data_IF_049027587020
#
_entry.id   IF_049027587020
#
_cell.length_a   1.000
_cell.length_b   1.000
_cell.length_c   1.000
_cell.angle_alpha   90.00
_cell.angle_beta   90.00
_cell.angle_gamma   90.00
#
_symmetry.space_group_name_H-M   'P 1'
#
loop_
_entity.id
_entity.type
_entity.pdbx_description
1 polymer ?
#
# COMPACT_ATOMS: atom_id res chain seq x y z
N UNK A 1 2.61 32.18 2.23
CA UNK A 1 2.12 31.36 2.11
C UNK A 1 2.69 30.98 0.20
N UNK A 2 3.90 30.82 0.01
CA UNK A 2 4.53 30.96 -1.35
C UNK A 2 4.43 29.73 -2.11
N UNK A 3 3.62 29.88 -3.41
CA UNK A 3 2.64 28.71 -4.10
C UNK A 3 4.60 28.42 -4.68
N UNK A 4 4.53 27.40 -3.97
CA UNK A 4 5.71 26.56 -5.03
C UNK A 4 4.96 25.12 -5.77
N UNK A 5 4.53 25.84 -7.19
CA UNK A 5 4.35 24.97 -8.14
C UNK A 5 5.72 24.41 -8.29
N UNK A 6 5.97 23.16 -7.89
CA UNK A 6 7.20 22.38 -8.08
C UNK A 6 6.98 21.49 -9.51
N UNK A 7 7.87 21.82 -10.59
CA UNK A 7 8.07 21.50 -11.84
C UNK A 7 7.96 19.84 -11.90
N UNK A 8 8.44 19.27 -11.31
CA UNK A 8 8.86 17.62 -10.49
C UNK A 8 7.74 16.90 -11.66
N UNK A 9 6.22 16.96 -11.22
CA UNK A 9 5.63 16.41 -12.05
C UNK A 9 4.53 17.40 -12.98
N UNK A 10 4.13 17.06 -14.54
CA UNK A 10 3.46 18.17 -14.70
C UNK A 10 1.84 17.44 -14.69
N UNK A 11 1.75 16.66 -13.47
CA UNK A 11 0.47 16.07 -13.13
C UNK A 11 -0.55 16.88 -12.65
N UNK A 12 -1.73 17.26 -13.15
CA UNK A 12 -2.73 17.99 -13.03
C UNK A 12 -3.90 17.10 -11.69
N UNK A 13 -4.06 18.39 -10.93
CA UNK A 13 -4.29 17.78 -9.39
C UNK A 13 -5.86 18.70 -9.17
N UNK A 14 -6.67 17.92 -8.67
CA UNK A 14 -7.90 18.88 -8.09
C UNK A 14 -7.84 19.13 -6.83
N UNK A 15 -8.36 20.40 -6.88
CA UNK A 15 -8.81 20.97 -5.53
C UNK A 15 -10.53 21.65 -5.03
N UNK A 16 -10.91 21.06 -5.76
CA UNK A 16 -12.46 21.50 -5.67
C UNK A 16 -12.62 21.34 -4.34
N UNK A 17 -12.49 20.35 -3.90
CA UNK A 17 -12.66 20.19 -1.75
C UNK A 17 -11.50 21.29 -1.36
N UNK A 18 -11.90 22.03 -0.37
CA UNK A 18 -10.95 22.77 0.15
C UNK A 18 -9.84 21.75 1.00
N UNK A 19 -10.00 20.72 1.53
CA UNK A 19 -9.32 19.79 2.64
C UNK A 19 -8.65 18.78 1.91
N UNK A 20 -9.22 18.40 0.89
CA UNK A 20 -9.08 17.62 -0.08
C UNK A 20 -8.24 17.78 -1.36
N UNK A 21 -7.16 17.30 -1.95
CA UNK A 21 -6.33 17.36 -3.11
C UNK A 21 -6.78 15.54 -3.82
N UNK A 22 -7.04 15.81 -4.72
CA UNK A 22 -6.61 14.36 -5.85
C UNK A 22 -6.06 13.88 -7.13
N UNK A 23 -5.40 12.94 -7.10
CA UNK A 23 -5.01 13.17 -8.60
C UNK A 23 -6.03 12.72 -9.65
N UNK A 24 -5.31 12.63 -10.88
CA UNK A 24 -6.51 12.39 -11.88
C UNK A 24 -6.51 10.42 -11.49
N UNK A 25 -7.74 10.02 -12.41
CA UNK A 25 -7.52 8.33 -12.29
C UNK A 25 -6.62 8.00 -13.47
N UNK A 26 -6.09 6.99 -12.81
CA UNK A 26 -4.91 6.20 -13.69
C UNK A 26 -5.32 4.60 -13.46
N UNK A 27 -4.88 4.35 -14.77
CA UNK A 27 -4.68 2.81 -14.37
C UNK A 27 -3.10 2.65 -14.17
N UNK A 28 -2.69 1.82 -12.77
CA UNK A 28 -1.41 1.58 -12.39
C UNK A 28 -1.06 0.43 -13.65
N UNK A 29 -0.01 0.20 -14.05
CA UNK A 29 0.57 -1.38 -14.59
C UNK A 29 1.12 -1.89 -14.01
N UNK A 30 0.91 -2.75 -14.45
CA UNK A 30 1.81 -4.17 -13.35
C UNK A 30 3.01 -4.19 -13.87
N UNK A 31 4.16 -4.33 -13.13
CA UNK A 31 5.79 -4.19 -13.57
C UNK A 31 6.18 -5.52 -13.12
N UNK A 32 5.49 -6.59 -12.47
CA UNK A 32 6.15 -7.34 -11.51
C UNK A 32 4.91 -9.02 -11.96
N UNK A 33 4.11 -8.81 -13.29
CA UNK A 33 3.83 -9.90 -14.18
C UNK A 33 4.80 -10.70 -14.28
N UNK A 34 6.16 -10.72 -15.40
CA UNK A 34 7.50 -11.75 -15.55
C UNK A 34 8.22 -11.74 -14.14
N UNK A 35 8.16 -10.97 -13.26
CA UNK A 35 8.95 -11.21 -12.06
C UNK A 35 9.09 -12.77 -11.46
N UNK A 36 10.36 -13.22 -11.57
CA UNK A 36 10.75 -14.55 -10.93
C UNK A 36 11.37 -14.47 -9.92
N UNK A 37 11.35 -15.07 -8.88
CA UNK A 37 12.78 -15.59 -7.79
C UNK A 37 13.01 -16.88 -7.92
N UNK A 38 14.12 -17.45 -7.52
CA UNK A 38 14.36 -18.75 -7.63
C UNK A 38 13.80 -19.59 -7.98
N UNK A 39 13.27 -19.46 -9.44
CA UNK A 39 12.42 -20.09 -10.30
C UNK A 39 11.36 -20.30 -10.60
N UNK A 40 10.66 -19.50 -9.30
CA UNK A 40 9.39 -19.25 -9.30
C UNK A 40 8.40 -18.61 -9.96
N UNK A 41 7.37 -18.15 -10.83
CA UNK A 41 6.89 -17.30 -10.48
C UNK A 41 6.01 -16.22 -9.38
N UNK A 42 6.06 -14.83 -9.60
CA UNK A 42 5.33 -14.23 -8.42
C UNK A 42 4.01 -14.55 -8.09
N UNK A 43 3.42 -13.76 -6.97
CA UNK A 43 1.75 -13.83 -7.15
C UNK A 43 1.53 -13.05 -7.97
N UNK A 44 2.19 -11.76 -8.35
CA UNK A 44 1.88 -10.88 -10.02
C UNK A 44 1.82 -11.30 -10.84
N UNK A 45 2.23 -12.98 -11.22
CA UNK A 45 1.53 -13.39 -12.31
C UNK A 45 0.70 -13.97 -12.32
N UNK A 46 -0.50 -13.58 -13.34
CA UNK A 46 -1.84 -14.30 -13.57
C UNK A 46 -2.09 -16.08 -13.36
N UNK A 47 -1.00 -16.88 -13.37
CA UNK A 47 -1.34 -18.37 -13.61
C UNK A 47 -1.36 -18.31 -12.30
N UNK A 48 0.11 -17.75 -11.55
CA UNK A 48 0.54 -17.95 -9.86
C UNK A 48 -1.30 -17.27 -9.26
N UNK A 49 -1.11 -16.26 -9.09
CA UNK A 49 -2.62 -15.76 -8.71
C UNK A 49 -3.80 -16.83 -9.00
N UNK A 50 -4.14 -16.78 -10.33
CA UNK A 50 -5.23 -18.11 -10.12
C UNK A 50 -5.37 -19.52 -9.38
N UNK A 51 -3.87 -19.71 -9.00
CA UNK A 51 -3.73 -20.78 -8.52
C UNK A 51 -3.77 -20.71 -6.90
N UNK A 52 -3.69 -19.37 -6.54
CA UNK A 52 -4.25 -19.09 -5.24
C UNK A 52 -5.67 -18.16 -4.87
N UNK A 53 -6.39 -18.75 -6.00
CA UNK A 53 -7.61 -18.05 -5.95
C UNK A 53 -8.47 -16.65 -5.99
N UNK A 54 -6.96 -16.17 -6.49
CA UNK A 54 -6.90 -14.56 -7.16
C UNK A 54 -7.84 -14.84 -8.15
N UNK A 55 -8.36 -13.45 -8.93
CA UNK A 55 -8.84 -12.99 -10.23
C UNK A 55 -7.63 -12.72 -10.98
N UNK A 56 -7.33 -12.23 -10.27
CA UNK A 56 -5.93 -11.94 -11.68
C UNK A 56 -4.64 -11.42 -10.66
N UNK A 57 -3.13 -11.34 -11.64
CA UNK A 57 -2.03 -10.98 -10.58
C UNK A 57 -2.50 -9.67 -10.27
N UNK A 58 -2.36 -9.39 -8.61
CA UNK A 58 -2.57 -7.78 -8.53
C UNK A 58 -1.68 -6.88 -8.59
N UNK A 59 -1.66 -5.82 -8.73
CA UNK A 59 -0.74 -4.51 -8.89
C UNK A 59 -0.26 -4.88 -7.85
N UNK A 60 1.48 -4.41 -7.56
CA UNK A 60 2.11 -4.27 -6.39
C UNK A 60 2.14 -3.28 -5.69
N UNK A 61 2.01 -3.18 -4.83
CA UNK A 61 2.00 -2.29 -3.23
C UNK A 61 3.07 -1.00 -4.13
N UNK A 62 4.27 -0.83 -4.37
CA UNK A 62 4.90 0.54 -4.85
C UNK A 62 4.89 1.43 -5.97
N UNK A 63 4.20 0.17 -6.80
CA UNK A 63 3.12 1.07 -7.50
C UNK A 63 2.18 2.04 -7.43
N UNK A 64 1.23 1.39 -6.52
CA UNK A 64 0.02 2.13 -5.56
C UNK A 64 0.86 3.61 -5.00
N UNK A 65 2.13 3.34 -4.46
CA UNK A 65 3.16 4.65 -3.33
C UNK A 65 3.87 5.28 -4.93
N UNK A 66 3.65 5.31 -5.92
CA UNK A 66 3.95 6.23 -6.95
C UNK A 66 2.46 7.75 -7.56
N UNK A 67 1.17 6.75 -7.12
CA UNK A 67 0.21 7.63 -7.23
C UNK A 67 0.54 9.02 -6.41
N UNK A 68 0.96 8.87 -5.31
CA UNK A 68 1.30 9.92 -4.63
C UNK A 68 2.16 10.98 -4.38
N UNK A 69 3.03 10.61 -5.31
CA UNK A 69 4.35 11.62 -5.14
C UNK A 69 3.87 13.17 -6.17
N UNK A 70 3.13 13.06 -6.50
CA UNK A 70 2.86 13.99 -7.18
C UNK A 70 1.51 15.26 -6.29
N UNK A 71 1.33 14.54 -5.58
CA UNK A 71 0.25 14.95 -4.67
C UNK A 71 1.45 15.44 -3.34
N UNK A 72 1.92 14.36 -2.78
CA UNK A 72 3.00 15.25 -1.89
C UNK A 72 3.85 16.00 -2.16
N UNK A 73 4.62 15.62 -3.41
CA UNK A 73 5.14 17.30 -3.77
C UNK A 73 4.43 18.22 -4.19
N UNK A 74 3.35 18.41 -4.22
CA UNK A 74 2.58 19.32 -4.59
C UNK A 74 2.58 19.83 -2.86
N UNK A 75 2.27 19.09 -2.14
CA UNK A 75 2.34 19.22 -0.57
C UNK A 75 3.32 20.43 0.44
N UNK A 76 4.68 19.34 0.04
CA UNK A 76 5.70 19.25 0.95
C UNK A 76 7.25 20.23 0.07
N UNK A 77 7.06 19.98 -1.46
CA UNK A 77 8.27 19.75 -2.53
C UNK A 77 9.09 18.68 -2.16
N UNK A 78 10.16 19.00 -2.29
CA UNK A 78 11.48 18.24 -2.58
C UNK A 78 11.62 17.57 -0.92
N UNK A 79 11.04 18.07 -0.03
CA UNK A 79 11.22 17.35 1.69
C UNK A 79 10.40 16.08 1.44
N UNK A 80 9.72 15.84 0.66
CA UNK A 80 9.17 14.70 0.57
C UNK A 80 9.87 13.40 -0.20
N UNK A 81 10.55 13.79 -1.26
CA UNK A 81 11.60 13.19 -1.65
C UNK A 81 12.74 12.62 -0.25
N UNK A 82 13.27 13.71 0.52
CA UNK A 82 14.34 13.73 0.97
C UNK A 82 14.16 12.80 3.06
N UNK A 83 12.79 13.31 3.12
CA UNK A 83 12.35 13.16 4.38
C UNK A 83 10.51 12.79 4.47
N UNK A 84 10.57 12.23 3.39
CA UNK A 84 8.40 11.51 3.29
C UNK A 84 8.88 10.31 4.01
N UNK A 85 7.65 10.29 5.17
CA UNK A 85 7.17 8.81 5.37
C UNK A 85 5.72 8.83 4.82
N UNK A 86 5.74 7.53 4.51
CA UNK A 86 4.60 6.88 3.51
C UNK A 86 4.15 5.61 4.74
N UNK A 87 2.99 5.76 5.15
CA UNK A 87 1.97 4.38 5.97
C UNK A 87 0.90 3.74 5.11
N UNK A 88 0.67 3.15 4.26
CA UNK A 88 -0.17 2.24 3.62
C UNK A 88 -1.11 1.36 4.48
N UNK A 89 -2.44 0.64 4.66
CA UNK A 89 -3.17 -0.61 4.69
C UNK A 89 -4.06 -0.44 3.66
N UNK A 90 -3.19 -1.44 2.52
CA UNK A 90 -4.45 -2.50 1.80
C UNK A 90 -5.52 -3.10 1.99
N UNK A 91 -6.64 -2.54 1.56
CA UNK A 91 -7.97 -2.93 1.70
C UNK A 91 -8.35 -4.03 0.38
N UNK A 92 -8.39 -3.46 -0.44
CA UNK A 92 -8.44 -4.44 -1.97
C UNK A 92 -7.48 -4.57 -3.03
N UNK A 93 -7.10 -5.63 -3.41
CA UNK A 93 -6.58 -5.68 -4.82
C UNK A 93 -7.16 -4.81 -5.86
N UNK A 94 -5.98 -4.30 -6.82
CA UNK A 94 -6.40 -3.72 -8.40
C UNK A 94 -5.48 -4.39 -8.78
N UNK A 95 -6.02 -4.79 -9.95
CA UNK A 95 -5.45 -5.48 -11.28
C UNK A 95 -5.23 -4.81 -12.34
N UNK A 96 -4.63 -5.40 -13.55
CA UNK A 96 -4.27 -4.55 -14.98
C UNK A 96 -5.72 -4.21 -15.52
N UNK A 97 -5.52 -2.53 -15.81
CA UNK A 97 -6.80 -1.60 -16.40
C UNK A 97 -7.64 -1.64 -15.83
N UNK A 98 -7.54 -1.71 -14.52
CA UNK A 98 -8.38 -1.12 -13.32
C UNK A 98 -8.03 0.26 -13.18
N UNK A 99 -9.41 1.17 -12.90
CA UNK A 99 -8.82 2.80 -12.51
C UNK A 99 -8.75 2.87 -11.14
N UNK A 100 -7.53 3.90 -11.14
CA UNK A 100 -7.88 4.41 -8.95
C UNK A 100 -7.97 6.06 -9.16
N UNK A 101 -7.77 6.67 -8.01
CA UNK A 101 -7.45 7.99 -7.77
C UNK A 101 -7.10 7.71 -6.49
N UNK A 102 -5.85 8.46 -6.27
CA UNK A 102 -5.60 8.99 -4.81
C UNK A 102 -5.79 9.74 -4.67
N UNK A 103 -5.97 10.44 -2.90
CA UNK A 103 -6.30 11.55 -2.28
C UNK A 103 -5.56 11.63 -1.51
N UNK A 104 -5.22 13.00 -0.72
CA UNK A 104 -4.60 13.27 -0.04
C UNK A 104 -5.15 14.40 0.89
N UNK A 105 -5.71 14.28 2.05
CA UNK A 105 -6.50 14.78 2.55
C UNK A 105 -5.74 15.56 4.12
N UNK A 106 -6.18 17.29 4.33
CA UNK A 106 -5.22 17.66 4.97
C UNK A 106 -5.55 17.87 6.80
N UNK A 107 -4.81 17.11 7.15
CA UNK A 107 -5.03 16.90 8.78
C UNK A 107 -4.79 18.29 9.81
N UNK A 108 -6.18 18.74 10.20
CA UNK A 108 -5.95 20.32 10.45
C UNK A 108 -5.32 20.35 11.87
N UNK A 109 -5.06 19.47 12.46
CA UNK A 109 -3.80 19.11 13.39
C UNK A 109 -2.49 18.94 13.60
N UNK A 110 -2.09 18.68 12.08
CA UNK A 110 -0.65 18.80 12.06
C UNK A 110 -0.21 18.61 10.59
N UNK A 111 0.56 19.88 10.32
CA UNK A 111 0.72 20.54 9.04
C UNK A 111 1.59 19.99 8.43
N UNK A 112 2.82 18.90 9.22
CA UNK A 112 3.44 18.12 8.62
C UNK A 112 2.96 16.68 8.46
N UNK A 113 1.74 16.76 8.54
CA UNK A 113 1.20 15.08 8.48
C UNK A 113 -0.17 15.44 7.51
N UNK A 114 -0.84 14.33 6.66
CA UNK A 114 -2.30 14.38 5.65
C UNK A 114 -2.60 12.66 5.91
N UNK A 115 -4.00 12.66 5.90
CA UNK A 115 -4.51 11.54 5.06
C UNK A 115 -4.30 10.88 4.38
N UNK A 116 -3.69 9.94 3.39
CA UNK A 116 -4.01 9.70 2.20
C UNK A 116 -5.02 7.95 2.02
N UNK A 117 -5.52 8.30 0.82
CA UNK A 117 -6.52 7.17 0.36
C UNK A 117 -6.45 7.18 -1.07
N UNK A 118 -6.72 5.91 -1.39
CA UNK A 118 -7.06 5.26 -2.69
C UNK A 118 -8.44 4.67 -3.14
N UNK A 119 -8.99 4.89 -3.68
CA UNK A 119 -10.16 3.84 -4.56
C UNK A 119 -10.07 3.70 -5.72
N UNK A 120 -11.06 2.95 -6.23
CA UNK A 120 -11.09 2.33 -7.61
C UNK A 120 -12.26 3.27 -8.22
N UNK A 121 -12.29 3.46 -9.73
CA UNK A 121 -13.04 4.64 -10.15
C UNK A 121 -14.65 4.49 -9.68
N UNK A 122 -14.77 3.32 -9.10
CA UNK A 122 -16.53 2.84 -8.54
C UNK A 122 -16.65 3.45 -7.16
N UNK A 123 -15.38 3.58 -7.05
CA UNK A 123 -15.69 4.12 -5.25
C UNK A 123 -14.92 3.03 -4.12
N UNK A 124 -14.53 1.97 -5.11
CA UNK A 124 -14.45 0.98 -3.58
C UNK A 124 -12.79 1.29 -3.05
N UNK A 125 -12.62 0.95 -1.82
CA UNK A 125 -11.50 1.41 -1.18
C UNK A 125 -10.18 0.27 -1.49
N UNK A 126 -9.35 0.82 -2.29
CA UNK A 126 -8.23 0.25 -2.48
C UNK A 126 -6.65 0.19 -1.65
N UNK A 127 -6.65 1.30 -1.00
CA UNK A 127 -5.93 1.28 0.28
C UNK A 127 -6.31 2.79 1.31
N UNK A 128 -5.70 2.95 2.11
CA UNK A 128 -5.90 3.79 3.57
C UNK A 128 -5.00 3.92 4.05
N UNK A 129 -3.93 5.64 4.80
CA UNK A 129 -2.80 5.59 5.49
C UNK A 129 -2.84 6.50 5.79
N UNK A 130 -1.69 7.58 5.81
CA UNK A 130 -0.70 8.49 6.48
C UNK A 130 0.19 9.29 5.33
N UNK A 131 0.70 10.30 5.13
CA UNK A 131 2.08 10.56 4.78
C UNK A 131 2.76 11.62 5.54
N UNK A 132 3.98 11.90 5.82
CA UNK A 132 3.95 12.98 6.87
C UNK A 132 5.80 13.32 5.98
N UNK A 133 6.20 14.42 6.77
CA UNK A 133 7.25 15.01 6.53
C UNK A 133 8.32 15.08 8.22
N UNK A 134 9.86 14.82 7.73
CA UNK A 134 10.28 14.65 9.09
C UNK A 134 10.73 16.33 9.54
N UNK A 135 11.29 16.35 10.83
CA UNK A 135 12.32 15.12 11.23
C UNK A 135 11.36 13.92 12.18
N UNK A 136 10.26 14.45 12.62
CA UNK A 136 9.29 13.61 13.88
C UNK A 136 8.69 12.80 13.21
N UNK A 137 8.50 12.86 12.30
CA UNK A 137 7.32 12.39 11.43
C UNK A 137 6.06 11.87 11.88
N UNK A 138 5.70 12.28 13.10
CA UNK A 138 3.78 12.15 14.11
C UNK A 138 3.78 10.91 13.76
N UNK A 139 2.43 10.61 14.27
CA UNK A 139 1.94 9.37 14.33
C UNK A 139 1.65 8.66 12.93
N UNK A 140 2.36 7.67 12.54
CA UNK A 140 1.58 6.92 11.70
C UNK A 140 0.50 5.85 11.28
N UNK A 141 -0.07 5.89 10.77
CA UNK A 141 -1.48 5.15 10.26
C UNK A 141 -1.50 3.45 10.85
N UNK A 142 -0.24 3.03 10.95
CA UNK A 142 0.60 1.63 11.08
C UNK A 142 0.14 1.60 12.78
N UNK A 143 0.75 2.58 13.82
CA UNK A 143 0.56 2.82 14.66
C UNK A 143 -0.78 2.35 15.78
N UNK A 144 -1.71 3.27 15.39
CA UNK A 144 -3.32 2.49 16.01
C UNK A 144 -3.63 1.10 15.72
N UNK A 145 -3.19 1.38 14.43
CA UNK A 145 -3.50 -0.65 14.00
C UNK A 145 -2.69 -1.52 15.09
N UNK A 146 -1.71 -1.10 15.25
CA UNK A 146 -0.43 -2.31 15.97
C UNK A 146 -1.33 -2.25 17.18
N UNK A 147 -1.22 -1.07 17.94
CA UNK A 147 -2.18 -0.83 19.09
C UNK A 147 -3.16 -1.50 19.18
N UNK A 148 -4.32 -1.33 18.06
CA UNK A 148 -5.64 -2.17 18.77
C UNK A 148 -5.36 -3.58 18.25
N UNK A 149 -4.19 -3.99 17.54
CA UNK A 149 -4.00 -5.59 17.70
C UNK A 149 -3.08 -6.42 18.68
N UNK A 150 -2.88 -5.16 19.39
CA UNK A 150 -2.23 -6.08 20.97
C UNK A 150 -2.86 -5.69 22.20
N UNK A 151 -4.24 -4.49 22.10
CA UNK A 151 -5.50 -4.81 23.00
C UNK A 151 -6.27 -5.23 22.81
N UNK A 152 -6.50 -5.73 21.42
CA UNK A 152 -7.54 -7.05 21.58
C UNK A 152 -6.71 -8.09 20.34
N UNK A 153 -6.24 -8.91 21.19
CA UNK A 153 -5.65 -10.05 20.81
C UNK A 153 -6.56 -11.07 20.45
N UNK A 154 -6.05 -11.94 18.84
CA UNK A 154 -7.06 -12.80 18.63
C UNK A 154 -6.71 -13.69 19.56
N UNK A 155 -8.50 -14.51 19.41
CA UNK A 155 -8.86 -15.35 20.44
C UNK A 155 -8.34 -16.90 19.90
N UNK A 156 -8.28 -16.73 18.99
CA UNK A 156 -7.63 -18.01 18.08
C UNK A 156 -6.87 -17.82 17.05
N UNK A 157 -5.28 -18.43 17.06
CA UNK A 157 -4.20 -18.02 15.97
C UNK A 157 -3.74 -19.60 15.48
N UNK A 158 -5.04 -20.19 14.69
CA UNK A 158 -5.19 -21.18 13.58
C UNK A 158 -3.54 -21.42 12.95
N UNK A 159 -2.49 -20.52 13.21
CA UNK A 159 -1.24 -20.72 12.55
C UNK A 159 -0.43 -20.74 13.35
N UNK A 160 -0.13 -20.34 14.59
CA UNK A 160 0.72 -19.86 15.48
C UNK A 160 0.60 -20.75 16.99
N UNK A 161 -0.65 -21.22 17.35
CA UNK A 161 -0.96 -21.61 18.82
C UNK A 161 0.40 -23.42 18.48
N UNK A 162 0.28 -23.87 17.77
CA UNK A 162 1.29 -24.99 17.55
C UNK A 162 3.00 -24.72 17.44
N UNK A 163 3.44 -23.51 17.72
CA UNK A 163 4.43 -22.84 17.58
C UNK A 163 5.15 -22.79 18.85
N UNK A 164 6.27 -22.69 18.83
CA UNK A 164 7.49 -22.17 20.25
C UNK A 164 8.31 -21.89 19.72
N UNK A 165 8.75 -20.76 20.69
CA UNK A 165 10.20 -19.82 20.08
C UNK A 165 11.34 -21.11 20.09
N UNK A 166 12.25 -21.31 19.25
CA UNK A 166 12.98 -22.46 19.59
C UNK A 166 12.65 -23.81 19.22
N UNK A 167 11.30 -23.80 18.71
CA UNK A 167 10.93 -25.13 18.68
C UNK A 167 11.35 -26.37 17.19
N UNK A 168 12.01 -27.23 17.53
CA UNK A 168 12.64 -28.05 16.56
C UNK A 168 11.48 -28.57 15.59
N UNK A 169 11.43 -29.22 14.32
CA UNK A 169 10.71 -30.23 13.86
C UNK A 169 11.28 -31.91 14.70
N UNK A 170 10.34 -33.12 14.54
CA UNK A 170 10.68 -33.89 15.04
C UNK A 170 11.45 -34.49 14.76
N UNK A 171 12.37 -34.05 13.32
CA UNK A 171 13.65 -34.59 12.75
C UNK A 171 14.16 -34.30 11.17
N UNK A 172 14.85 -34.78 10.63
CA UNK A 172 14.70 -35.25 9.26
C UNK A 172 13.08 -35.58 8.33
N UNK A 173 12.47 -34.68 7.86
CA UNK A 173 10.72 -35.26 7.20
C UNK A 173 11.26 -35.05 5.96
N UNK A 174 11.06 -36.08 5.37
CA UNK A 174 10.97 -36.00 3.68
C UNK A 174 9.35 -35.77 3.67
N UNK A 175 9.20 -34.66 3.14
CA UNK A 175 7.86 -33.98 3.26
C UNK A 175 7.83 -33.67 1.32
N UNK A 176 6.60 -34.62 1.22
CA UNK A 176 5.87 -35.04 -0.72
C UNK A 176 4.82 -33.79 -0.50
N UNK A 177 4.76 -33.05 -1.30
CA UNK A 177 4.10 -32.22 -2.12
C UNK A 177 3.22 -33.32 -2.99
N UNK A 178 2.50 -33.89 -3.01
CA UNK A 178 1.12 -34.42 -4.51
C UNK A 178 0.36 -33.64 -4.31
N UNK A 179 -0.33 -33.22 -6.38
CA UNK A 179 -1.05 -32.88 -6.50
C UNK A 179 -2.41 -33.71 -7.22
N UNK A 180 -3.40 -33.57 -6.28
CA UNK A 180 -4.68 -34.74 -6.96
C UNK A 180 -4.85 -33.92 -8.39
N UNK A 181 -4.81 -35.04 -9.49
CA UNK A 181 -5.34 -35.08 -10.74
C UNK A 181 -6.76 -34.43 -10.71
#
# INVERSE_FOLDING_TARGET
>A
MTNHRNEAFPTKLDRSVPSLVSGPLRAPAQMLADQSYGGHTSVHDDATAASLGLTAGPIEGPTHFSQFDPLLVDRWGDRWFSHGCLSAHFQTMVVEGEQVRATVTNDDKAADRVTVDVAKADGTPVLTGSASVGPDHLETALAPRLARAVADPPANLYVIDVLSVGMKGPGDETITVTFDE
#
